data_IF_720209296585
#
_entry.id   IF_720209296585
#
_cell.length_a   1.000
_cell.length_b   1.000
_cell.length_c   1.000
_cell.angle_alpha   90.00
_cell.angle_beta   90.00
_cell.angle_gamma   90.00
#
_symmetry.space_group_name_H-M   'P 1'
#
loop_
_entity.id
_entity.type
_entity.pdbx_description
1 polymer ?
#
# COMPACT_ATOMS: atom_id res chain seq x y z
N UNK A 1 48.86 10.27 43.55
CA UNK A 1 47.48 10.04 42.95
C UNK A 1 47.55 8.45 43.43
N UNK A 2 47.07 7.76 44.33
CA UNK A 2 46.79 6.31 44.85
C UNK A 2 46.85 5.96 44.08
N UNK A 3 47.44 3.77 43.86
CA UNK A 3 47.65 2.66 42.59
C UNK A 3 45.75 2.67 43.08
N UNK A 4 45.38 2.96 43.38
CA UNK A 4 43.93 2.04 44.05
C UNK A 4 43.40 3.31 42.84
N UNK A 5 42.85 4.66 42.98
CA UNK A 5 42.37 5.30 41.98
C UNK A 5 42.86 4.69 40.71
N UNK A 6 44.31 5.20 40.57
CA UNK A 6 44.54 4.83 39.02
C UNK A 6 44.04 3.42 38.35
N UNK A 7 43.87 2.50 39.39
CA UNK A 7 42.91 0.63 38.64
C UNK A 7 41.71 1.14 38.88
N UNK A 8 40.81 2.05 39.56
CA UNK A 8 39.75 2.70 39.36
C UNK A 8 39.25 3.20 38.13
N UNK A 9 39.87 4.49 37.77
CA UNK A 9 39.70 5.45 36.42
C UNK A 9 39.84 4.55 35.24
N UNK A 10 41.24 3.53 35.51
CA UNK A 10 41.28 2.67 34.27
C UNK A 10 39.96 1.61 34.01
N UNK A 11 39.38 1.12 35.30
CA UNK A 11 38.55 0.15 34.95
C UNK A 11 37.42 0.60 34.35
N UNK A 12 36.92 2.00 35.03
CA UNK A 12 35.90 2.86 34.78
C UNK A 12 36.14 3.03 32.94
N UNK A 13 37.06 3.32 32.64
CA UNK A 13 37.62 3.53 31.03
C UNK A 13 37.19 2.47 29.99
N UNK A 14 38.13 1.18 30.25
CA UNK A 14 37.71 0.32 29.91
C UNK A 14 35.91 -0.32 30.14
N UNK A 15 35.44 -0.50 31.13
CA UNK A 15 33.73 0.02 31.09
C UNK A 15 33.08 0.19 30.08
N UNK A 16 33.45 1.43 30.34
CA UNK A 16 32.69 2.37 28.99
C UNK A 16 33.23 2.24 27.72
N UNK A 17 34.17 1.68 27.61
CA UNK A 17 34.40 1.63 25.89
C UNK A 17 34.11 0.07 25.71
N UNK A 18 33.99 -1.10 26.37
CA UNK A 18 32.96 -2.20 26.60
C UNK A 18 31.77 -1.96 25.74
N UNK A 19 30.90 -1.02 27.08
CA UNK A 19 29.64 -0.62 26.35
C UNK A 19 29.01 -0.05 25.55
N UNK A 20 29.90 0.72 24.75
CA UNK A 20 30.22 1.45 23.15
C UNK A 20 30.51 0.02 22.45
N UNK A 21 31.40 -0.35 22.53
CA UNK A 21 31.82 -1.24 21.54
C UNK A 21 30.36 -2.60 21.39
N UNK A 22 29.95 -2.95 22.29
CA UNK A 22 28.82 -3.90 22.75
C UNK A 22 27.35 -2.72 22.04
N UNK A 23 27.03 -2.23 22.35
CA UNK A 23 25.90 -1.07 22.07
C UNK A 23 26.29 -0.99 20.19
N UNK A 24 27.62 -0.96 19.79
CA UNK A 24 27.68 -0.85 18.25
C UNK A 24 27.28 -2.24 17.83
N UNK A 25 27.66 -3.22 17.98
CA UNK A 25 27.45 -4.67 17.85
C UNK A 25 26.16 -4.99 17.58
N UNK A 26 25.43 -4.78 19.04
CA UNK A 26 24.04 -4.65 19.06
C UNK A 26 23.67 -4.17 17.96
N UNK A 27 23.39 -2.68 17.54
CA UNK A 27 22.79 -1.26 16.48
C UNK A 27 23.89 -1.91 14.89
N UNK A 28 24.43 -3.04 15.11
CA UNK A 28 25.14 -3.88 13.57
C UNK A 28 24.29 -5.00 13.48
N UNK A 29 23.78 -5.66 14.32
CA UNK A 29 23.20 -7.16 14.25
C UNK A 29 21.62 -6.75 14.28
N UNK A 30 21.38 -5.90 14.28
CA UNK A 30 19.75 -5.42 14.16
C UNK A 30 19.71 -4.66 12.78
N UNK A 31 20.49 -3.64 12.44
CA UNK A 31 20.60 -3.41 10.56
C UNK A 31 20.27 -4.61 10.19
N UNK A 32 21.36 -5.79 10.43
CA UNK A 32 21.35 -6.82 9.57
C UNK A 32 20.25 -7.94 9.56
N UNK A 33 19.29 -8.29 11.33
CA UNK A 33 17.91 -8.67 10.99
C UNK A 33 17.21 -7.76 10.16
N UNK A 34 17.10 -6.27 10.53
CA UNK A 34 15.95 -5.60 9.56
C UNK A 34 16.04 -5.66 7.76
N UNK A 35 16.85 -6.54 7.69
CA UNK A 35 17.12 -6.66 6.41
C UNK A 35 15.90 -7.56 5.65
N UNK A 36 14.46 -6.93 5.26
CA UNK A 36 13.50 -7.18 4.65
C UNK A 36 13.61 -8.22 3.63
N UNK A 37 13.14 -9.33 4.05
CA UNK A 37 13.12 -10.53 2.54
C UNK A 37 12.58 -10.02 0.91
N UNK A 38 13.24 -10.20 0.42
CA UNK A 38 12.75 -9.74 -1.30
C UNK A 38 12.24 -10.85 -1.97
N UNK A 39 11.27 -11.06 -2.08
CA UNK A 39 10.70 -12.23 -3.03
C UNK A 39 11.72 -12.32 -4.39
N UNK A 40 12.01 -13.37 -4.74
CA UNK A 40 12.92 -13.69 -6.00
C UNK A 40 12.19 -13.39 -7.21
N UNK A 41 10.64 -13.50 -6.64
CA UNK A 41 9.60 -13.47 -8.01
C UNK A 41 8.69 -12.58 -7.52
N UNK A 42 8.02 -11.72 -8.55
CA UNK A 42 7.23 -10.78 -8.34
C UNK A 42 5.78 -11.69 -7.74
N UNK A 43 4.94 -11.32 -6.56
CA UNK A 43 3.92 -11.82 -5.99
C UNK A 43 2.79 -11.10 -7.68
N UNK A 44 2.03 -12.52 -7.61
CA UNK A 44 0.86 -12.10 -8.53
C UNK A 44 -0.18 -12.98 -8.06
N UNK A 45 -1.33 -12.14 -7.76
CA UNK A 45 -3.04 -12.72 -7.22
C UNK A 45 -4.08 -12.44 -8.56
N UNK A 46 -4.79 -13.55 -8.50
CA UNK A 46 -5.73 -13.75 -9.46
C UNK A 46 -7.18 -13.21 -9.14
N UNK A 47 -7.40 -12.59 -9.52
CA UNK A 47 -9.23 -11.29 -9.23
C UNK A 47 -10.30 -12.52 -9.83
N UNK A 48 -11.25 -12.49 -8.98
CA UNK A 48 -12.57 -13.33 -9.65
C UNK A 48 -12.69 -12.65 -10.73
N UNK A 49 -12.94 -12.04 -11.54
CA UNK A 49 -13.32 -11.87 -12.82
C UNK A 49 -12.05 -11.99 -13.65
N UNK A 50 -10.72 -12.24 -13.04
CA UNK A 50 -9.58 -13.07 -14.05
C UNK A 50 -9.23 -11.99 -14.09
N UNK A 51 -8.27 -10.41 -13.48
CA UNK A 51 -7.45 -9.68 -13.26
C UNK A 51 -6.18 -10.42 -12.56
N UNK A 52 -5.06 -10.36 -13.20
CA UNK A 52 -3.74 -10.14 -12.19
C UNK A 52 -2.84 -9.53 -11.52
N UNK A 53 -3.31 -9.20 -10.71
CA UNK A 53 -2.84 -8.09 -9.51
C UNK A 53 -1.03 -8.17 -8.58
N UNK A 54 -0.58 -7.80 -8.90
CA UNK A 54 0.78 -7.77 -8.10
C UNK A 54 0.65 -7.37 -6.50
N UNK A 55 -0.28 -7.33 -5.79
CA UNK A 55 -0.36 -6.60 -4.39
C UNK A 55 -1.64 -7.38 -3.87
N UNK A 56 -1.90 -7.75 -2.35
CA UNK A 56 -2.76 -7.93 -1.54
C UNK A 56 -3.66 -6.86 -1.60
N UNK A 57 -2.98 -5.55 -1.88
CA UNK A 57 -4.07 -4.26 -1.57
C UNK A 57 -4.70 -4.46 -2.59
N UNK A 58 -4.28 -4.52 -3.86
CA UNK A 58 -5.10 -4.55 -5.00
C UNK A 58 -5.54 -5.64 -5.65
N UNK A 59 -5.82 -6.97 -4.81
CA UNK A 59 -6.77 -7.86 -5.16
C UNK A 59 -7.77 -7.55 -4.22
N UNK A 60 -7.79 -6.97 -3.17
CA UNK A 60 -9.15 -6.30 -2.06
C UNK A 60 -9.62 -5.40 -2.89
N UNK A 61 -9.07 -4.49 -3.58
CA UNK A 61 -9.68 -2.96 -4.35
C UNK A 61 -10.46 -3.79 -5.76
N UNK A 62 -9.90 -5.04 -6.50
CA UNK A 62 -10.07 -5.46 -7.53
C UNK A 62 -11.47 -6.05 -7.56
N UNK A 63 -11.48 -7.17 -6.45
CA UNK A 63 -12.71 -7.94 -6.13
C UNK A 63 -13.83 -7.02 -5.66
N UNK A 64 -13.49 -6.24 -4.89
CA UNK A 64 -14.31 -5.66 -4.32
C UNK A 64 -15.29 -4.51 -5.62
N UNK A 65 -14.38 -4.04 -6.76
CA UNK A 65 -15.16 -3.16 -7.87
C UNK A 65 -15.84 -4.21 -8.63
N UNK A 66 -15.16 -5.47 -8.39
CA UNK A 66 -16.03 -6.38 -9.14
C UNK A 66 -17.23 -7.08 -8.63
N UNK A 67 -17.36 -7.00 -6.88
CA UNK A 67 -18.23 -7.37 -6.31
C UNK A 67 -19.73 -6.40 -6.18
N UNK A 68 -19.34 -5.00 -6.67
CA UNK A 68 -20.49 -4.05 -7.20
C UNK A 68 -20.64 -3.63 -7.75
N UNK A 69 -19.86 -4.85 -9.20
CA UNK A 69 -20.63 -4.45 -10.16
C UNK A 69 -20.44 -3.71 -11.51
N UNK A 70 -19.13 -3.30 -11.00
CA UNK A 70 -19.00 -2.02 -11.64
C UNK A 70 -17.15 -2.95 -12.66
N UNK A 71 -17.85 -2.18 -13.99
CA UNK A 71 -17.15 -2.47 -14.76
C UNK A 71 -15.51 -1.69 -15.10
N UNK A 72 -14.56 -2.49 -14.55
CA UNK A 72 -13.57 -1.59 -14.60
C UNK A 72 -11.96 -2.37 -15.19
N UNK A 73 -11.06 -1.68 -16.07
CA UNK A 73 -10.28 -2.07 -16.61
C UNK A 73 -8.53 -2.08 -15.90
N UNK A 74 -8.43 -2.93 -15.73
CA UNK A 74 -6.57 -3.31 -14.79
C UNK A 74 -5.94 -2.40 -16.11
N UNK A 75 -4.41 -2.02 -15.27
CA UNK A 75 -2.98 -1.28 -15.49
C UNK A 75 -2.67 -1.04 -17.58
N UNK A 76 -3.64 0.15 -18.04
CA UNK A 76 -3.53 0.47 -19.19
C UNK A 76 -2.50 1.70 -19.27
N UNK A 77 -1.85 2.50 -20.00
CA UNK A 77 -0.79 3.17 -20.27
C UNK A 77 -1.79 4.59 -21.48
N UNK A 78 -2.24 5.74 -20.70
CA UNK A 78 -2.68 6.71 -21.40
C UNK A 78 -1.15 7.75 -21.61
N UNK A 79 -1.83 8.37 -22.60
CA UNK A 79 -0.76 9.88 -23.14
C UNK A 79 -1.51 10.90 -22.10
N UNK A 80 -1.02 12.12 -21.30
CA UNK A 80 -1.53 12.98 -20.81
C UNK A 80 -0.83 14.26 -21.35
N UNK A 81 -1.24 15.14 -22.33
CA UNK A 81 -0.36 16.48 -23.14
C UNK A 81 1.27 15.87 -23.26
N UNK A 82 1.52 14.56 -23.95
CA UNK A 82 2.86 14.13 -24.72
C UNK A 82 3.59 13.18 -23.22
N UNK A 83 2.99 13.00 -22.13
CA UNK A 83 3.46 12.48 -20.96
C UNK A 83 2.47 10.72 -20.47
N UNK A 84 3.63 9.77 -20.69
CA UNK A 84 2.87 8.67 -20.49
C UNK A 84 2.40 8.53 -19.24
N UNK A 85 1.23 8.22 -18.91
CA UNK A 85 0.71 7.64 -17.60
C UNK A 85 -0.29 6.70 -17.37
N UNK A 86 0.91 5.38 -17.05
CA UNK A 86 0.17 4.03 -16.46
C UNK A 86 -0.81 4.13 -15.42
N UNK A 87 -1.85 3.90 -15.14
CA UNK A 87 -3.04 3.89 -13.95
C UNK A 87 -3.34 2.38 -13.55
N UNK A 88 -3.97 2.50 -12.18
CA UNK A 88 -3.64 0.98 -11.82
C UNK A 88 -5.50 0.40 -12.44
N UNK A 89 -6.27 1.26 -12.21
CA UNK A 89 -7.76 0.94 -12.84
C UNK A 89 -8.02 2.14 -13.44
N UNK A 90 -9.33 2.08 -14.51
CA UNK A 90 -10.19 2.92 -14.89
C UNK A 90 -11.11 1.96 -14.94
N UNK A 91 -12.26 3.12 -14.71
CA UNK A 91 -13.90 2.60 -14.42
C UNK A 91 -14.70 3.61 -16.07
N UNK A 92 -14.81 2.70 -16.86
CA UNK A 92 -14.96 3.51 -18.34
C UNK A 92 -16.17 3.94 -18.24
N UNK A 93 -17.52 3.64 -17.34
CA UNK A 93 -18.80 4.24 -17.28
C UNK A 93 -19.18 5.71 -16.74
N UNK A 94 -17.66 5.93 -15.82
CA UNK A 94 -17.81 7.28 -14.99
C UNK A 94 -16.75 8.14 -15.28
N UNK A 95 -15.94 7.41 -16.36
CA UNK A 95 -14.33 7.84 -17.10
C UNK A 95 -13.57 8.15 -15.65
N UNK A 96 -13.48 7.50 -14.67
CA UNK A 96 -12.67 7.51 -13.23
C UNK A 96 -11.65 6.86 -13.38
N UNK A 97 -10.17 7.19 -13.21
CA UNK A 97 -9.20 6.68 -12.99
C UNK A 97 -9.13 6.22 -11.36
N UNK A 98 -8.42 5.19 -10.71
CA UNK A 98 -8.16 4.83 -9.35
C UNK A 98 -6.64 4.42 -9.43
N UNK A 99 -6.26 4.91 -8.37
CA UNK A 99 -5.16 4.88 -7.78
C UNK A 99 -4.69 4.12 -6.60
N UNK A 100 -3.87 2.95 -6.35
CA UNK A 100 -3.52 3.03 -4.78
C UNK A 100 -2.30 3.31 -4.45
N UNK A 101 -2.16 3.70 -3.42
CA UNK A 101 -0.84 4.50 -3.31
C UNK A 101 -0.46 3.28 -2.10
N UNK A 102 0.35 2.04 -2.05
CA UNK A 102 0.15 1.15 -1.23
C UNK A 102 1.47 1.20 -0.94
N UNK A 103 2.29 1.89 -1.41
CA UNK A 103 3.97 1.84 -0.84
C UNK A 103 4.29 3.42 -0.16
N UNK A 104 5.03 3.11 0.55
CA UNK A 104 5.80 4.74 0.94
C UNK A 104 7.09 4.58 1.05
N UNK A 105 7.74 6.00 0.63
CA UNK A 105 9.64 6.29 0.53
C UNK A 105 9.99 7.53 -0.58
N UNK A 106 10.75 8.34 -0.08
CA UNK A 106 10.92 9.22 -0.74
C UNK A 106 10.85 9.19 -2.37
N UNK A 107 11.77 8.68 -3.17
CA UNK A 107 11.21 8.61 -4.38
C UNK A 107 9.90 8.24 -4.93
N UNK A 108 8.93 7.24 -4.02
CA UNK A 108 7.63 6.71 -4.29
C UNK A 108 6.86 8.28 -4.14
N UNK A 109 6.62 8.61 -3.17
CA UNK A 109 6.48 10.23 -3.13
C UNK A 109 6.44 11.40 -4.03
N UNK A 110 8.08 11.08 -4.45
CA UNK A 110 7.86 12.08 -5.78
C UNK A 110 7.11 11.76 -7.12
N UNK A 111 7.25 10.37 -7.62
CA UNK A 111 6.43 9.83 -8.22
C UNK A 111 5.27 9.88 -8.38
N UNK A 112 4.40 9.73 -7.03
CA UNK A 112 3.44 10.31 -6.88
C UNK A 112 2.69 11.42 -6.95
N UNK A 113 3.46 12.06 -6.63
CA UNK A 113 3.14 13.52 -7.08
C UNK A 113 3.13 14.20 -8.20
N UNK A 114 4.46 13.65 -9.31
CA UNK A 114 4.30 13.84 -10.43
C UNK A 114 3.46 13.21 -11.42
N UNK A 115 2.54 12.13 -10.53
CA UNK A 115 1.91 11.17 -11.25
C UNK A 115 0.15 12.20 -11.15
N UNK A 116 0.29 12.61 -10.27
CA UNK A 116 -1.06 13.63 -9.52
C UNK A 116 -0.90 15.16 -10.27
N UNK A 117 0.16 15.97 -10.64
CA UNK A 117 -0.04 16.77 -11.09
C UNK A 117 -0.52 16.38 -12.94
N UNK A 118 0.02 15.28 -13.10
CA UNK A 118 -0.19 14.87 -14.82
C UNK A 118 -1.95 14.33 -14.52
N UNK A 119 -2.56 14.17 -13.63
CA UNK A 119 -4.38 13.89 -13.61
C UNK A 119 -4.91 15.19 -13.81
N UNK A 120 -4.14 16.32 -12.97
CA UNK A 120 -4.74 17.37 -12.57
C UNK A 120 -4.88 18.37 -13.97
N UNK A 121 -3.23 18.56 -15.33
CA UNK A 121 -3.14 18.88 -16.06
C UNK A 121 -3.96 18.13 -17.03
N UNK A 122 -4.35 16.85 -17.15
CA UNK A 122 -5.36 16.34 -17.96
C UNK A 122 -6.87 16.33 -17.63
N UNK A 123 -7.08 17.27 -16.28
CA UNK A 123 -8.40 17.28 -16.34
C UNK A 123 -8.80 15.86 -15.96
N UNK A 124 -8.06 15.04 -14.96
CA UNK A 124 -9.23 13.39 -15.55
C UNK A 124 -9.36 13.31 -14.26
N UNK A 125 -10.89 12.26 -14.09
CA UNK A 125 -11.03 12.21 -12.89
C UNK A 125 -10.69 10.84 -12.08
N UNK A 126 -10.22 11.65 -10.51
CA UNK A 126 -9.25 10.48 -10.06
C UNK A 126 -9.93 10.24 -8.47
N UNK A 127 -9.90 8.79 -7.97
CA UNK A 127 -9.99 8.47 -6.97
C UNK A 127 -8.73 7.85 -6.51
N UNK A 128 -8.21 8.56 -4.93
CA UNK A 128 -6.71 7.75 -4.78
C UNK A 128 -7.00 7.10 -3.10
N UNK A 129 -6.62 5.90 -3.15
CA UNK A 129 -7.32 5.22 -2.33
C UNK A 129 -5.59 4.86 -1.45
N UNK A 130 -5.62 5.41 -0.25
CA UNK A 130 -4.17 5.98 -0.10
C UNK A 130 -4.52 3.75 1.13
N UNK A 131 -2.90 3.47 1.33
CA UNK A 131 -3.25 2.30 2.38
C UNK A 131 -3.35 2.05 3.24
N UNK A 132 -3.77 3.24 4.42
CA UNK A 132 -4.34 3.33 5.07
C UNK A 132 -5.75 3.19 5.41
N UNK A 133 -6.59 3.24 4.10
CA UNK A 133 -8.02 2.82 3.76
C UNK A 133 -7.99 1.64 3.86
N UNK A 134 -7.10 1.08 3.32
CA UNK A 134 -7.91 -1.18 3.74
C UNK A 134 -8.18 -1.23 4.74
N UNK A 135 -7.61 -0.50 6.33
CA UNK A 135 -8.15 -0.81 7.30
C UNK A 135 -10.26 -1.22 6.98
N UNK A 136 -10.81 -0.30 6.44
CA UNK A 136 -12.11 -1.00 5.86
C UNK A 136 -12.10 -0.40 4.41
N UNK A 137 -11.36 -1.34 3.37
CA UNK A 137 -11.32 -0.64 2.21
C UNK A 137 -13.01 -0.84 1.34
N UNK A 138 -13.52 -1.52 2.05
CA UNK A 138 -15.52 -1.69 1.52
C UNK A 138 -15.89 -0.29 1.50
N UNK A 139 -16.46 -0.05 2.90
CA UNK A 139 -16.72 1.34 3.28
C UNK A 139 -16.18 2.77 2.88
N UNK A 140 -14.70 2.78 2.68
CA UNK A 140 -13.54 3.57 2.46
C UNK A 140 -13.67 3.51 0.75
N UNK A 141 -13.37 3.43 0.10
CA UNK A 141 -14.13 2.27 -1.73
C UNK A 141 -15.13 3.07 -1.87
N UNK A 142 -16.15 2.98 -1.30
CA UNK A 142 -17.70 3.15 -1.73
C UNK A 142 -17.69 4.49 -1.50
N UNK A 143 -17.07 5.20 -0.36
CA UNK A 143 -17.46 6.68 -0.18
C UNK A 143 -16.73 7.23 -1.02
N UNK A 144 -15.79 7.06 -1.63
CA UNK A 144 -14.97 7.40 -2.70
C UNK A 144 -15.88 7.90 -4.46
N UNK A 145 -16.26 6.40 -4.40
CA UNK A 145 -16.89 5.92 -5.63
C UNK A 145 -18.48 6.84 -6.04
N UNK A 146 -18.57 6.94 -4.71
CA UNK A 146 -20.01 7.66 -4.62
C UNK A 146 -19.88 9.02 -4.86
N UNK A 147 -19.02 9.76 -4.72
CA UNK A 147 -18.31 10.98 -5.43
C UNK A 147 -18.66 11.26 -7.26
N UNK A 148 -18.16 10.18 -7.71
CA UNK A 148 -18.51 10.13 -9.05
C UNK A 148 -19.72 8.72 -9.74
N UNK A 149 -20.08 8.21 -9.03
CA UNK A 149 -21.20 6.98 -9.53
C UNK A 149 -22.41 7.20 -8.61
N UNK A 150 -23.65 7.36 -9.04
CA UNK A 150 -24.70 6.97 -7.95
C UNK A 150 -24.82 5.04 -7.77
N UNK A 151 -24.29 4.60 -6.76
CA UNK A 151 -24.00 3.45 -6.38
C UNK A 151 -25.48 3.28 -5.98
N UNK A 152 -25.94 2.32 -6.96
CA UNK A 152 -27.40 1.76 -6.50
C UNK A 152 -27.10 1.55 -4.80
N UNK A 153 -27.66 1.38 -3.81
CA UNK A 153 -27.79 0.97 -2.79
C UNK A 153 -28.19 -0.75 -3.17
N UNK A 154 -27.19 -1.36 -3.10
CA UNK A 154 -26.79 -2.58 -3.15
C UNK A 154 -27.85 -3.02 -1.67
N UNK A 155 -28.71 -3.16 -1.12
CA UNK A 155 -29.25 -3.40 -0.29
C UNK A 155 -28.56 -4.21 1.07
N UNK A 156 -28.25 -3.45 1.94
CA UNK A 156 -27.10 -3.92 3.06
C UNK A 156 -27.03 -5.10 3.68
N UNK A 157 -25.81 -5.52 3.81
CA UNK A 157 -25.95 -6.75 5.00
C UNK A 157 -25.87 -8.38 4.11
N UNK A 158 -24.86 -8.27 3.32
CA UNK A 158 -24.94 -9.48 2.52
C UNK A 158 -23.14 -9.42 2.62
N UNK A 159 -22.62 -9.93 3.62
CA UNK A 159 -21.24 -9.86 3.88
C UNK A 159 -20.81 -11.11 2.71
N UNK A 160 -19.57 -11.05 2.36
CA UNK A 160 -19.23 -12.23 1.45
C UNK A 160 -17.61 -12.57 1.46
N UNK A 161 -17.79 -13.79 1.57
CA UNK A 161 -16.19 -14.75 2.29
C UNK A 161 -15.34 -14.56 0.85
N UNK A 162 -14.25 -13.37 1.58
CA UNK A 162 -13.03 -13.30 0.75
C UNK A 162 -12.60 -13.88 -0.18
N UNK A 163 -12.51 -15.26 0.43
CA UNK A 163 -11.84 -16.72 -0.50
C UNK A 163 -12.62 -16.56 -1.80
N UNK A 164 -13.66 -16.87 -1.64
CA UNK A 164 -14.75 -17.61 -2.77
C UNK A 164 -15.57 -16.99 -3.11
N UNK A 165 -15.97 -15.81 -2.57
CA UNK A 165 -16.96 -14.77 -3.14
C UNK A 165 -18.70 -15.17 -2.96
N UNK A 166 -18.88 -15.79 -2.01
CA UNK A 166 -19.76 -17.06 -1.19
C UNK A 166 -20.74 -16.07 -0.04
N UNK A 167 -21.48 -15.64 -0.14
CA UNK A 167 -22.58 -14.69 0.84
C UNK A 167 -22.32 -15.53 2.29
N UNK A 168 -21.84 -14.79 3.08
CA UNK A 168 -22.14 -14.84 4.53
C UNK A 168 -23.36 -14.61 5.18
N UNK A 169 -24.00 -15.71 6.08
CA UNK A 169 -25.04 -15.10 6.61
C UNK A 169 -24.81 -14.59 7.75
N UNK A 170 -26.22 -13.69 8.43
CA UNK A 170 -25.86 -12.73 9.40
C UNK A 170 -24.96 -13.58 10.96
N UNK A 171 -23.99 -14.68 11.24
CA UNK A 171 -23.46 -15.03 11.91
C UNK A 171 -21.78 -14.66 12.28
N UNK A 172 -21.66 -14.25 10.62
CA UNK A 172 -20.40 -14.02 10.51
C UNK A 172 -20.46 -11.95 9.80
#
# INVERSE_FOLDING_TARGET
>A
MSKTTIAFISGGIVFVVCFIIIYWAKRKITKFYQKKYRPQVATSFKCFDGHVVRSKGELVIDNHLHRLGIDHEYEKTIKVRGNSIKYDWYLPKSKTYIEYWGFHGKDYMQRKEEKLVLYRKGKLNLISIEDIMLKDIYSNLEKELNKFIKLKKISQEKKHCPNCGTELDHRF
#
